data_IF_676527845832
#
_entry.id   IF_676527845832
#
_cell.length_a   1.000
_cell.length_b   1.000
_cell.length_c   1.000
_cell.angle_alpha   90.00
_cell.angle_beta   90.00
_cell.angle_gamma   90.00
#
_symmetry.space_group_name_H-M   'P 1'
#
loop_
_entity.id
_entity.type
_entity.pdbx_description
1 polymer ?
#
# COMPACT_ATOMS: atom_id res chain seq x y z
N UNK A 1 26.64 -3.06 25.83
CA UNK A 1 26.04 -3.35 24.32
C UNK A 1 26.15 -3.13 23.21
N UNK A 2 26.96 -3.41 22.13
CA UNK A 2 26.94 -3.66 20.70
C UNK A 2 25.73 -4.03 20.06
N UNK A 3 25.00 -3.49 19.52
CA UNK A 3 23.87 -3.43 18.84
C UNK A 3 23.50 -4.74 18.45
N UNK A 4 22.51 -5.20 19.05
CA UNK A 4 22.62 -6.41 18.28
C UNK A 4 21.09 -6.24 17.04
N UNK A 5 21.55 -6.34 16.04
CA UNK A 5 20.90 -6.33 14.90
C UNK A 5 19.85 -7.50 14.70
N UNK A 6 18.55 -7.03 14.66
CA UNK A 6 17.47 -8.41 14.55
C UNK A 6 17.63 -8.65 13.22
N UNK A 7 17.81 -9.14 13.19
CA UNK A 7 17.32 -9.90 11.63
C UNK A 7 16.63 -9.90 10.89
N UNK A 8 14.89 -9.61 11.13
CA UNK A 8 13.93 -9.21 10.77
C UNK A 8 14.28 -7.74 10.37
N UNK A 9 15.01 -6.54 10.87
CA UNK A 9 14.45 -5.40 11.31
C UNK A 9 14.87 -4.81 9.47
N UNK A 10 16.02 -5.41 9.14
CA UNK A 10 15.98 -5.09 7.57
C UNK A 10 15.09 -5.31 6.62
N UNK A 11 14.37 -6.55 6.44
CA UNK A 11 13.33 -7.66 5.68
C UNK A 11 11.88 -6.27 6.25
N UNK A 12 11.93 -5.86 7.50
CA UNK A 12 10.77 -4.57 8.12
C UNK A 12 11.00 -3.56 7.11
N UNK A 13 12.37 -2.92 7.33
CA UNK A 13 12.25 -1.39 6.21
C UNK A 13 11.54 -1.80 4.76
N UNK A 14 12.15 -2.87 4.01
CA UNK A 14 11.95 -2.86 2.50
C UNK A 14 10.38 -2.83 3.17
N UNK A 15 9.51 -3.46 3.43
CA UNK A 15 8.30 -3.63 3.44
C UNK A 15 7.47 -2.21 3.87
N UNK A 16 8.08 -1.47 4.55
CA UNK A 16 7.58 -0.46 5.07
C UNK A 16 7.46 0.61 3.83
N UNK A 17 8.92 0.00 3.43
CA UNK A 17 9.29 0.93 1.99
C UNK A 17 8.08 0.32 0.50
N UNK A 18 7.70 -0.79 0.03
CA UNK A 18 6.60 -1.23 -0.81
C UNK A 18 5.04 -0.91 -0.20
N UNK A 19 5.01 -0.97 1.28
CA UNK A 19 3.50 -0.42 1.58
C UNK A 19 2.96 1.00 1.25
N UNK A 20 4.45 1.90 1.47
CA UNK A 20 4.56 3.31 0.72
C UNK A 20 4.08 3.63 -0.45
N UNK A 21 4.89 2.81 -1.45
CA UNK A 21 5.32 2.67 -2.37
C UNK A 21 3.64 2.51 -3.14
N UNK A 22 3.06 0.75 -2.57
CA UNK A 22 1.45 0.56 -3.12
C UNK A 22 0.83 1.59 -2.72
N UNK A 23 0.95 2.72 -1.64
CA UNK A 23 0.14 3.47 -1.11
C UNK A 23 -0.30 4.89 -2.24
N UNK A 24 1.19 5.10 -2.76
CA UNK A 24 1.70 5.95 -3.55
C UNK A 24 0.63 5.36 -5.03
N UNK A 25 1.31 4.16 -5.66
CA UNK A 25 0.16 3.74 -6.92
C UNK A 25 -1.05 3.66 -6.31
N UNK A 26 -1.39 3.69 -5.07
CA UNK A 26 -2.66 3.93 -4.96
C UNK A 26 -3.66 5.36 -5.28
N UNK A 27 -2.58 6.73 -5.05
CA UNK A 27 -3.15 7.83 -4.62
C UNK A 27 -2.89 8.12 -6.32
N UNK A 28 -1.94 7.89 -7.08
CA UNK A 28 -1.84 7.99 -8.77
C UNK A 28 -3.06 7.46 -9.07
N UNK A 29 -3.88 6.02 -9.02
CA UNK A 29 -4.63 5.79 -9.81
C UNK A 29 -5.98 6.43 -9.50
N UNK A 30 -6.16 6.46 -7.94
CA UNK A 30 -7.02 7.19 -7.73
C UNK A 30 -7.05 9.29 -8.17
N UNK A 31 -5.94 9.79 -8.17
CA UNK A 31 -6.16 10.61 -9.75
C UNK A 31 -6.74 10.34 -11.07
N UNK A 32 -6.01 9.22 -11.57
CA UNK A 32 -5.89 9.11 -13.23
C UNK A 32 -7.80 8.96 -12.91
N UNK A 33 -8.48 7.96 -11.70
CA UNK A 33 -9.97 7.64 -11.83
C UNK A 33 -10.81 9.07 -11.58
N UNK A 34 -10.38 10.06 -11.36
CA UNK A 34 -10.66 11.46 -10.71
C UNK A 34 -11.14 12.18 -12.25
N UNK A 35 -9.42 12.47 -12.53
CA UNK A 35 -9.35 13.10 -13.93
C UNK A 35 -10.20 12.20 -14.86
N UNK A 36 -10.68 11.00 -15.27
CA UNK A 36 -11.40 10.30 -16.04
C UNK A 36 -13.41 10.55 -15.90
N UNK A 37 -13.09 10.78 -14.36
CA UNK A 37 -14.66 11.08 -14.28
C UNK A 37 -15.09 12.58 -14.69
N UNK A 38 -14.16 13.44 -13.95
CA UNK A 38 -14.03 14.82 -14.56
C UNK A 38 -14.46 15.11 -16.22
N UNK A 39 -13.55 14.27 -17.27
CA UNK A 39 -13.72 14.09 -18.68
C UNK A 39 -15.04 13.62 -19.16
N UNK A 40 -15.10 12.31 -18.24
CA UNK A 40 -17.02 12.09 -18.36
C UNK A 40 -18.03 13.19 -18.29
N UNK A 41 -17.88 13.62 -17.03
CA UNK A 41 -18.78 14.78 -16.89
C UNK A 41 -18.67 16.16 -17.87
N UNK A 42 -17.38 16.51 -17.56
CA UNK A 42 -17.66 17.41 -18.89
C UNK A 42 -18.20 16.81 -20.88
N UNK A 43 -17.82 15.67 -21.13
CA UNK A 43 -18.42 15.32 -21.91
C UNK A 43 -20.23 15.06 -22.20
N UNK A 44 -20.62 14.74 -21.07
CA UNK A 44 -21.95 15.03 -20.52
C UNK A 44 -22.70 15.92 -20.41
N UNK A 45 -22.04 16.70 -20.25
CA UNK A 45 -22.49 18.45 -20.39
C UNK A 45 -22.54 18.92 -21.38
N UNK A 46 -21.41 18.38 -22.26
CA UNK A 46 -20.96 18.94 -23.39
C UNK A 46 -22.74 18.50 -24.53
N UNK A 47 -23.35 17.15 -24.04
CA UNK A 47 -23.90 16.52 -24.91
C UNK A 47 -25.30 16.99 -24.84
N UNK A 48 -25.57 17.52 -23.63
CA UNK A 48 -27.16 18.04 -22.80
C UNK A 48 -27.30 19.44 -23.44
N UNK A 49 -25.80 19.99 -23.40
CA UNK A 49 -26.32 21.55 -24.02
C UNK A 49 -26.26 21.46 -26.04
N UNK A 50 -25.79 20.57 -26.24
CA UNK A 50 -25.94 20.21 -27.74
C UNK A 50 -27.50 19.29 -28.31
N UNK A 51 -27.68 18.76 -27.58
CA UNK A 51 -29.07 18.31 -27.69
C UNK A 51 -30.39 19.72 -27.12
N UNK A 52 -29.81 20.50 -26.33
CA UNK A 52 -31.08 21.06 -26.44
C UNK A 52 -30.43 22.66 -27.56
N UNK A 53 -29.01 22.58 -28.08
CA UNK A 53 -28.81 23.75 -29.48
C UNK A 53 -29.58 22.87 -30.34
N UNK A 54 -29.47 21.87 -30.72
CA UNK A 54 -30.20 20.58 -31.90
C UNK A 54 -31.78 21.06 -32.18
N UNK A 55 -32.27 20.95 -30.72
CA UNK A 55 -34.12 21.16 -30.42
C UNK A 55 -33.70 22.55 -30.61
N UNK A 56 -33.46 23.56 -30.90
CA UNK A 56 -33.84 24.98 -30.97
C UNK A 56 -33.37 25.43 -32.48
N UNK A 57 -32.60 24.32 -33.51
CA UNK A 57 -31.80 24.81 -34.53
C UNK A 57 -32.58 25.98 -35.44
N UNK A 58 -32.10 27.03 -35.68
CA UNK A 58 -33.09 27.90 -36.70
C UNK A 58 -33.34 27.48 -38.07
N UNK A 59 -32.23 26.44 -38.58
CA UNK A 59 -32.65 25.69 -40.02
C UNK A 59 -32.29 24.21 -39.81
N UNK A 60 -32.66 23.61 -40.97
CA UNK A 60 -32.27 22.25 -41.04
C UNK A 60 -30.66 21.59 -41.57
N UNK A 61 -29.87 22.35 -42.02
CA UNK A 61 -28.62 23.07 -42.21
C UNK A 61 -27.87 22.61 -40.58
N UNK A 62 -28.28 23.69 -39.71
CA UNK A 62 -27.92 23.50 -38.44
C UNK A 62 -28.55 22.64 -37.81
N UNK A 63 -29.76 22.03 -37.41
CA UNK A 63 -30.01 21.02 -36.99
C UNK A 63 -29.23 19.79 -37.14
N UNK A 64 -28.89 19.57 -38.74
CA UNK A 64 -27.53 18.26 -39.23
C UNK A 64 -26.31 18.75 -39.05
N UNK A 65 -25.78 19.79 -38.23
CA UNK A 65 -24.37 20.33 -37.79
C UNK A 65 -24.44 19.36 -36.45
N UNK A 66 -25.57 20.20 -35.39
CA UNK A 66 -25.79 19.70 -34.31
C UNK A 66 -25.74 18.26 -34.38
N UNK A 67 -26.71 17.16 -35.18
CA UNK A 67 -26.88 15.75 -34.60
C UNK A 67 -25.87 15.49 -35.50
N UNK A 68 -24.82 16.06 -36.05
CA UNK A 68 -23.08 15.35 -36.59
C UNK A 68 -22.69 15.33 -35.26
N UNK A 69 -22.38 16.18 -34.51
CA UNK A 69 -21.74 16.56 -33.30
C UNK A 69 -21.68 15.89 -32.11
N UNK A 70 -23.28 15.75 -32.50
CA UNK A 70 -24.23 14.69 -31.08
C UNK A 70 -23.11 12.72 -31.44
N UNK A 71 -23.20 12.68 -32.60
CA UNK A 71 -22.73 11.51 -33.08
C UNK A 71 -21.60 11.34 -32.24
N UNK A 72 -20.37 11.96 -32.46
CA UNK A 72 -19.38 12.48 -32.25
C UNK A 72 -19.15 12.48 -30.84
N UNK A 73 -20.12 13.14 -30.23
CA UNK A 73 -19.94 13.58 -28.92
C UNK A 73 -20.09 12.21 -27.74
N UNK A 74 -21.48 11.75 -28.75
CA UNK A 74 -21.47 9.84 -27.70
C UNK A 74 -20.43 8.98 -27.93
N UNK A 75 -20.11 8.60 -29.31
CA UNK A 75 -18.74 7.95 -29.36
C UNK A 75 -17.24 7.79 -28.23
N UNK A 76 -16.95 9.67 -28.56
CA UNK A 76 -16.33 9.90 -27.27
C UNK A 76 -16.71 9.67 -25.84
N UNK A 77 -18.03 10.10 -25.17
CA UNK A 77 -18.69 10.07 -24.20
C UNK A 77 -18.53 7.90 -23.96
N UNK A 78 -18.95 7.40 -24.92
CA UNK A 78 -18.74 5.94 -24.53
C UNK A 78 -17.05 5.42 -24.16
N UNK A 79 -16.21 5.94 -25.04
CA UNK A 79 -14.82 6.13 -25.12
C UNK A 79 -14.49 6.01 -23.40
N UNK A 80 -15.17 7.38 -23.10
CA UNK A 80 -14.50 7.96 -21.96
C UNK A 80 -14.68 6.92 -20.66
N UNK A 81 -16.68 6.74 -21.13
CA UNK A 81 -17.00 5.81 -19.79
C UNK A 81 -16.16 4.50 -19.52
N UNK A 82 -15.75 3.90 -21.33
CA UNK A 82 -14.72 2.79 -21.32
C UNK A 82 -13.37 2.85 -20.18
N UNK A 83 -12.88 3.95 -20.48
CA UNK A 83 -12.10 4.38 -20.01
C UNK A 83 -12.03 4.93 -18.27
N UNK A 84 -13.06 5.08 -17.82
CA UNK A 84 -13.05 5.13 -16.43
C UNK A 84 -13.76 3.96 -15.47
N UNK A 85 -13.98 3.44 -16.07
CA UNK A 85 -14.21 1.66 -15.80
C UNK A 85 -13.20 0.81 -16.12
N UNK A 86 -11.87 1.45 -16.70
CA UNK A 86 -10.79 0.81 -16.63
C UNK A 86 -10.20 1.58 -15.44
N UNK A 87 -10.34 2.36 -15.25
CA UNK A 87 -9.32 3.71 -14.53
C UNK A 87 -10.12 3.01 -12.97
N UNK A 88 -11.36 2.40 -12.41
CA UNK A 88 -11.97 2.15 -11.22
C UNK A 88 -11.29 0.47 -11.34
N UNK A 89 -10.82 -0.23 -11.82
CA UNK A 89 -10.59 -1.73 -12.15
C UNK A 89 -9.18 -1.28 -11.33
N UNK A 90 -8.25 -0.48 -11.89
CA UNK A 90 -7.13 0.19 -11.86
C UNK A 90 -6.90 0.22 -10.19
N UNK A 91 -7.82 1.14 -10.08
CA UNK A 91 -7.79 1.38 -8.44
C UNK A 91 -8.46 0.92 -7.31
N UNK A 92 -9.43 0.23 -8.00
CA UNK A 92 -9.37 -1.40 -7.19
C UNK A 92 -8.62 -2.19 -6.77
N UNK A 93 -7.63 -2.52 -7.97
CA UNK A 93 -6.51 -3.48 -7.79
C UNK A 93 -5.70 -2.89 -6.84
N UNK A 94 -5.07 -1.55 -7.40
CA UNK A 94 -4.16 -0.35 -6.23
C UNK A 94 -4.69 -0.73 -4.70
N UNK A 95 -5.63 -0.55 -4.35
CA UNK A 95 -6.35 -0.84 -3.00
C UNK A 95 -6.07 -1.99 -2.08
N UNK A 96 -6.45 -3.42 -3.28
CA UNK A 96 -6.10 -4.66 -3.08
C UNK A 96 -4.57 -5.09 -2.35
N UNK A 97 -3.42 -4.40 -3.10
CA UNK A 97 -2.23 -4.32 -3.10
C UNK A 97 -1.94 -3.77 -1.47
N UNK A 98 -2.25 -2.33 -1.62
CA UNK A 98 -2.07 -1.89 -0.36
C UNK A 98 -2.55 -3.03 0.80
N UNK A 99 -4.17 -3.06 0.79
CA UNK A 99 -4.34 -4.25 1.62
C UNK A 99 -3.20 -4.96 1.86
N UNK A 100 -2.60 -5.84 0.90
CA UNK A 100 -1.79 -7.22 1.36
C UNK A 100 -0.97 -6.33 1.77
N UNK A 101 -0.10 -5.13 1.52
CA UNK A 101 1.39 -4.69 1.87
C UNK A 101 1.27 -4.90 3.37
N UNK A 102 -0.06 -3.78 3.96
CA UNK A 102 -0.32 -3.94 4.94
C UNK A 102 -0.38 -5.29 6.22
N UNK A 103 -0.87 -6.06 5.24
CA UNK A 103 -1.01 -7.48 6.18
C UNK A 103 0.42 -8.06 5.89
N UNK A 104 1.19 -8.15 5.29
CA UNK A 104 2.60 -8.64 4.90
C UNK A 104 3.53 -8.16 6.10
N UNK A 105 3.59 -6.55 5.67
CA UNK A 105 4.09 -5.46 7.21
C UNK A 105 3.55 -6.36 8.28
N UNK A 106 2.58 -6.16 9.29
CA UNK A 106 1.90 -6.18 10.40
C UNK A 106 2.46 -8.12 10.72
N UNK A 107 2.64 -9.10 9.82
CA UNK A 107 2.74 -10.47 10.05
C UNK A 107 4.09 -10.71 10.56
N UNK A 108 5.28 -9.84 9.79
CA UNK A 108 6.41 -9.63 10.17
C UNK A 108 7.02 -9.27 11.29
N UNK A 109 5.87 -7.87 11.82
CA UNK A 109 6.19 -7.22 12.73
C UNK A 109 5.72 -8.02 14.18
N UNK A 110 4.84 -8.61 13.82
CA UNK A 110 4.76 -9.89 14.72
C UNK A 110 5.89 -10.99 14.77
N UNK A 111 6.49 -11.48 13.99
CA UNK A 111 7.69 -12.33 13.98
C UNK A 111 8.77 -11.58 14.73
N UNK A 112 9.03 -10.22 14.37
CA UNK A 112 10.53 -9.39 14.97
C UNK A 112 10.41 -9.36 16.79
N UNK A 113 8.58 -9.30 16.84
CA UNK A 113 8.12 -9.05 18.69
C UNK A 113 8.59 -10.57 18.91
N UNK A 114 8.42 -11.79 18.57
CA UNK A 114 8.64 -12.71 18.62
C UNK A 114 10.42 -13.04 18.67
N UNK A 115 11.30 -12.85 17.88
CA UNK A 115 12.43 -12.73 17.58
C UNK A 115 13.24 -12.46 18.85
N UNK A 116 12.72 -11.24 19.42
CA UNK A 116 12.98 -9.87 20.27
C UNK A 116 12.77 -10.88 22.04
N UNK A 117 11.68 -11.69 21.63
CA UNK A 117 11.62 -12.21 23.40
C UNK A 117 12.18 -13.21 22.81
N UNK A 118 12.55 -14.12 22.49
CA UNK A 118 13.49 -15.27 22.23
C UNK A 118 15.00 -14.76 22.50
N UNK A 119 15.21 -13.66 21.91
CA UNK A 119 17.14 -13.09 22.00
C UNK A 119 16.95 -12.93 23.68
N UNK A 120 15.92 -11.98 24.37
CA UNK A 120 15.77 -11.84 25.53
C UNK A 120 15.85 -13.11 26.48
N UNK A 121 14.80 -14.20 26.48
CA UNK A 121 14.85 -15.27 27.21
C UNK A 121 16.04 -15.64 26.86
N UNK A 122 16.85 -16.20 25.86
CA UNK A 122 18.26 -16.60 25.74
C UNK A 122 19.29 -15.61 26.19
N UNK A 123 18.94 -14.34 26.35
CA UNK A 123 20.06 -13.40 26.95
C UNK A 123 20.01 -13.96 28.71
N UNK A 124 18.87 -14.05 29.21
CA UNK A 124 18.78 -14.11 30.51
C UNK A 124 19.18 -15.87 30.99
N UNK A 125 19.47 -17.10 30.03
CA UNK A 125 19.56 -18.05 30.57
C UNK A 125 20.99 -18.05 30.01
N UNK A 126 21.58 -17.50 29.28
CA UNK A 126 23.26 -17.70 29.20
C UNK A 126 23.61 -17.05 30.50
N UNK A 127 22.94 -15.57 30.83
CA UNK A 127 23.32 -15.04 31.93
C UNK A 127 23.26 -15.82 33.45
N UNK A 128 22.78 -16.45 33.64
CA UNK A 128 22.04 -17.38 34.15
C UNK A 128 23.09 -18.72 34.47
N UNK A 129 23.17 -19.22 33.64
CA UNK A 129 24.38 -20.20 33.27
C UNK A 129 26.30 -19.86 33.77
N UNK A 130 26.35 -18.77 33.02
CA UNK A 130 27.40 -17.50 33.41
C UNK A 130 27.49 -17.58 34.95
N UNK A 131 26.74 -17.19 35.93
CA UNK A 131 26.33 -16.83 37.28
C UNK A 131 26.70 -18.53 38.13
N UNK A 132 26.03 -19.19 37.68
CA UNK A 132 25.95 -20.44 38.06
C UNK A 132 27.41 -20.99 37.98
N UNK A 133 27.86 -21.06 36.68
CA UNK A 133 29.88 -21.27 36.82
C UNK A 133 30.49 -20.53 37.80
N UNK A 134 30.17 -19.23 37.71
CA UNK A 134 31.22 -18.08 38.99
C UNK A 134 30.84 -18.92 40.32
N UNK A 135 29.65 -18.88 40.39
CA UNK A 135 29.88 -19.35 41.96
C UNK A 135 30.28 -20.83 42.21
N UNK A 136 30.26 -21.60 40.94
CA UNK A 136 30.59 -23.15 41.45
C UNK A 136 32.38 -22.80 41.47
N UNK A 137 32.75 -22.04 40.58
CA UNK A 137 34.51 -21.85 40.66
C UNK A 137 34.81 -21.27 42.04
N UNK A 138 33.98 -20.35 42.57
CA UNK A 138 34.22 -19.86 44.06
C UNK A 138 34.01 -20.71 45.02
N UNK A 139 33.37 -21.47 44.66
CA UNK A 139 32.80 -23.03 45.81
C UNK A 139 33.89 -23.91 46.03
N UNK A 140 34.50 -24.52 44.17
CA UNK A 140 35.68 -25.39 44.22
C UNK A 140 37.05 -24.37 44.60
N UNK A 141 37.37 -23.35 44.59
CA UNK A 141 38.41 -22.43 44.99
C UNK A 141 38.25 -22.60 46.25
N UNK A 142 37.61 -21.91 46.95
CA UNK A 142 37.59 -22.22 48.44
C UNK A 142 37.96 -23.58 49.24
N UNK A 143 37.18 -24.65 48.23
CA UNK A 143 37.24 -26.26 49.08
C UNK A 143 38.75 -26.57 48.37
N UNK A 144 39.57 -26.19 47.98
CA UNK A 144 40.73 -26.53 47.76
C UNK A 144 41.56 -25.73 48.49
N UNK A 145 41.78 -24.50 48.80
CA UNK A 145 42.07 -23.42 50.21
C UNK A 145 42.04 -24.48 51.30
N UNK A 146 41.03 -24.76 51.82
CA UNK A 146 40.78 -25.68 53.23
C UNK A 146 41.07 -26.67 52.94
N UNK A 147 42.17 -27.46 51.66
CA UNK A 147 42.52 -28.68 51.77
C UNK A 147 44.17 -28.95 51.81
N UNK A 148 44.75 -27.50 51.40
CA UNK A 148 46.12 -27.16 51.93
C UNK A 148 46.64 -26.79 53.61
#
# INVERSE_FOLDING_TARGET
MKGYRFSLESVLRVRRFEKMLQAQKLAEASCATLAACRTFETLRDQLEQDDKLAARAASAADALRHRQALVVLRERGERARAGLEEAHETEKKAREAVKEAWRREKSLEKLQAREHVLFLSNQEAVDRLAADDFVNALYYRANAEDKQ
#
